data_IF_701049327966
#
_entry.id   IF_701049327966
#
_cell.length_a   1.000
_cell.length_b   1.000
_cell.length_c   1.000
_cell.angle_alpha   90.00
_cell.angle_beta   90.00
_cell.angle_gamma   90.00
#
_symmetry.space_group_name_H-M   'P 1'
#
loop_
_entity.id
_entity.type
_entity.pdbx_description
1 polymer ?
#
# COMPACT_ATOMS: atom_id res chain seq x y z
N UNK A 1 24.30 2.22 5.16
CA UNK A 1 22.50 1.19 6.04
C UNK A 1 22.73 0.30 6.44
N UNK A 2 21.85 -0.07 7.96
CA UNK A 2 22.27 -0.79 8.42
C UNK A 2 20.86 -1.43 8.10
N UNK A 3 20.88 -2.62 7.68
CA UNK A 3 19.72 -3.25 7.37
C UNK A 3 19.39 -4.82 8.09
N UNK A 4 18.01 -4.90 9.13
CA UNK A 4 18.11 -5.74 9.85
C UNK A 4 16.56 -6.94 8.79
N UNK A 5 16.57 -8.20 8.89
CA UNK A 5 15.17 -8.69 9.28
C UNK A 5 14.73 -9.21 10.02
N UNK A 6 13.28 -8.75 10.16
CA UNK A 6 12.84 -9.47 11.34
C UNK A 6 12.01 -11.01 11.17
N UNK A 7 11.47 -12.13 11.89
CA UNK A 7 11.30 -13.08 11.84
C UNK A 7 11.22 -14.13 10.26
N UNK A 8 12.55 -13.92 10.04
CA UNK A 8 13.48 -14.85 8.43
C UNK A 8 13.19 -16.17 9.09
N UNK A 9 12.42 -17.37 8.42
CA UNK A 9 12.28 -18.46 8.32
C UNK A 9 13.52 -18.81 7.56
N UNK A 10 14.54 -19.43 8.01
CA UNK A 10 15.94 -19.67 6.98
C UNK A 10 15.64 -20.84 6.39
N UNK A 11 15.17 -21.62 6.84
CA UNK A 11 14.58 -23.02 6.25
C UNK A 11 13.64 -22.39 4.55
N UNK A 12 12.51 -21.64 5.38
CA UNK A 12 11.66 -21.56 4.17
C UNK A 12 12.70 -20.82 3.11
N UNK A 13 12.94 -19.56 3.43
CA UNK A 13 14.16 -18.85 2.70
C UNK A 13 15.07 -19.41 1.38
N UNK A 14 15.58 -21.10 1.60
CA UNK A 14 16.36 -21.31 0.79
C UNK A 14 15.69 -22.31 0.20
N UNK A 15 14.55 -22.88 0.64
CA UNK A 15 13.84 -23.78 0.38
C UNK A 15 13.16 -23.73 -1.40
N UNK A 16 11.91 -22.27 -0.92
CA UNK A 16 11.50 -21.83 -2.03
C UNK A 16 11.66 -21.43 -3.18
N UNK A 17 13.38 -20.92 -3.26
CA UNK A 17 14.51 -20.30 -4.26
C UNK A 17 14.98 -21.52 -5.15
N UNK A 18 15.12 -22.88 -4.64
CA UNK A 18 15.35 -23.92 -4.73
C UNK A 18 14.20 -24.68 -5.65
N UNK A 19 12.50 -24.47 -5.13
CA UNK A 19 11.45 -25.34 -5.79
C UNK A 19 11.14 -24.47 -7.29
N UNK A 20 12.18 -22.93 -8.13
CA UNK A 20 11.53 -23.06 -8.80
C UNK A 20 12.06 -23.38 -10.06
N UNK A 21 13.02 -24.78 -9.57
CA UNK A 21 13.21 -25.54 -10.77
C UNK A 21 12.32 -27.02 -11.28
N UNK A 22 11.09 -26.70 -11.21
CA UNK A 22 10.13 -27.78 -11.54
C UNK A 22 8.89 -27.13 -12.25
N UNK A 23 9.37 -26.59 -13.45
CA UNK A 23 8.24 -26.65 -14.71
C UNK A 23 8.94 -27.25 -15.52
N UNK A 24 8.44 -28.61 -15.20
CA UNK A 24 8.75 -29.88 -16.27
C UNK A 24 7.94 -29.54 -18.10
N UNK A 25 8.18 -29.01 -18.96
CA UNK A 25 7.83 -28.64 -20.38
C UNK A 25 7.22 -30.24 -20.55
N UNK A 26 6.27 -30.14 -21.43
CA UNK A 26 5.68 -31.20 -21.69
C UNK A 26 6.32 -31.63 -22.99
N UNK A 27 7.42 -32.71 -23.10
CA UNK A 27 7.76 -33.04 -24.36
C UNK A 27 8.45 -34.56 -24.38
N UNK A 28 7.80 -35.49 -23.89
CA UNK A 28 8.16 -37.15 -24.18
C UNK A 28 7.64 -38.13 -24.12
N UNK A 29 7.14 -39.05 -25.34
CA UNK A 29 6.20 -39.66 -25.39
C UNK A 29 6.73 -41.42 -24.66
N UNK A 30 6.21 -41.47 -23.79
CA UNK A 30 6.40 -42.98 -23.23
C UNK A 30 4.98 -43.53 -23.17
N UNK A 31 5.04 -44.52 -24.61
CA UNK A 31 4.31 -45.50 -24.44
C UNK A 31 3.99 -46.63 -23.08
N UNK A 32 3.43 -46.85 -21.98
CA UNK A 32 3.21 -48.43 -21.43
C UNK A 32 1.85 -48.43 -21.14
N UNK A 33 0.80 -49.81 -21.65
CA UNK A 33 -0.36 -49.47 -21.46
C UNK A 33 0.17 -50.27 -19.88
N UNK A 34 -1.26 -50.26 -18.85
CA UNK A 34 -1.65 -50.65 -17.96
C UNK A 34 -2.99 -51.03 -17.35
N UNK A 35 -4.04 -51.79 -17.73
CA UNK A 35 -4.96 -52.04 -17.75
C UNK A 35 -5.48 -52.12 -15.65
N UNK A 36 -6.05 -51.31 -15.01
CA UNK A 36 -6.61 -52.27 -14.55
C UNK A 36 -7.83 -51.29 -14.25
N UNK A 37 -9.06 -52.01 -14.35
CA UNK A 37 -10.72 -51.17 -13.45
C UNK A 37 -11.16 -51.12 -12.49
N UNK A 38 -11.32 -50.18 -11.94
CA UNK A 38 -11.50 -50.12 -10.87
C UNK A 38 -13.53 -49.64 -10.76
N UNK A 39 -13.74 -49.89 -9.93
CA UNK A 39 -15.18 -49.78 -9.61
C UNK A 39 -16.51 -48.50 -9.26
N UNK A 40 -17.35 -48.23 -10.35
CA UNK A 40 -18.11 -46.77 -9.51
C UNK A 40 -18.41 -47.00 -7.91
N UNK A 41 -18.59 -46.32 -7.15
CA UNK A 41 -18.98 -45.45 -6.17
C UNK A 41 -19.42 -44.62 -6.35
N UNK A 42 -20.73 -44.29 -6.71
CA UNK A 42 -22.08 -42.34 -6.55
C UNK A 42 -21.71 -42.03 -5.29
N UNK A 43 -21.26 -41.27 -4.90
CA UNK A 43 -21.58 -40.16 -3.76
C UNK A 43 -21.89 -39.19 -4.63
N UNK A 44 -23.27 -38.46 -4.32
CA UNK A 44 -24.01 -37.87 -4.57
C UNK A 44 -23.37 -36.90 -4.14
N UNK A 45 -22.42 -35.61 -4.94
CA UNK A 45 -22.19 -34.17 -4.67
C UNK A 45 -23.42 -33.11 -4.85
N UNK A 46 -23.87 -32.55 -3.46
CA UNK A 46 -24.56 -31.26 -3.31
C UNK A 46 -23.85 -30.18 -4.23
N UNK A 47 -23.95 -30.11 -5.64
CA UNK A 47 -23.40 -28.99 -6.29
C UNK A 47 -23.76 -27.42 -5.65
N UNK A 48 -23.20 -27.21 -4.44
CA UNK A 48 -22.86 -25.43 -4.29
C UNK A 48 -22.45 -25.09 -5.39
N UNK A 49 -23.37 -24.79 -6.34
CA UNK A 49 -22.75 -23.38 -7.35
C UNK A 49 -22.70 -22.24 -6.52
N UNK A 50 -21.48 -22.13 -6.44
CA UNK A 50 -20.76 -20.73 -6.14
C UNK A 50 -21.71 -19.65 -7.13
N UNK A 51 -22.74 -18.60 -7.44
CA UNK A 51 -22.53 -18.02 -8.40
C UNK A 51 -21.47 -16.95 -7.92
N UNK A 52 -20.58 -17.32 -9.52
CA UNK A 52 -19.58 -16.48 -9.81
C UNK A 52 -19.99 -15.15 -10.37
N UNK A 53 -21.16 -14.85 -10.23
CA UNK A 53 -21.60 -13.45 -11.16
C UNK A 53 -21.25 -12.14 -10.11
N UNK A 54 -20.90 -10.91 -10.32
CA UNK A 54 -21.11 -9.78 -9.18
C UNK A 54 -22.25 -9.32 -9.27
N UNK A 55 -22.76 -8.29 -8.65
CA UNK A 55 -24.15 -7.89 -8.05
C UNK A 55 -24.06 -6.91 -9.39
N UNK A 56 -24.91 -6.20 -9.63
CA UNK A 56 -25.11 -5.67 -11.09
C UNK A 56 -26.13 -4.52 -10.67
N UNK A 57 -25.67 -2.70 -10.37
CA UNK A 57 -26.35 -1.69 -10.27
C UNK A 57 -26.42 -0.23 -11.34
N UNK A 58 -27.32 0.13 -11.53
CA UNK A 58 -27.51 1.07 -12.42
C UNK A 58 -27.73 2.36 -11.87
N UNK A 59 -26.78 3.39 -11.90
CA UNK A 59 -26.57 4.97 -11.10
C UNK A 59 -27.62 5.67 -11.20
N UNK A 60 -28.30 5.47 -12.55
CA UNK A 60 -29.68 6.35 -12.67
C UNK A 60 -30.98 5.88 -11.80
N UNK A 61 -30.83 4.43 -10.95
CA UNK A 61 -31.50 3.86 -10.70
C UNK A 61 -31.60 4.03 -8.90
N UNK A 62 -30.41 4.30 -8.39
CA UNK A 62 -29.67 4.18 -7.11
C UNK A 62 -30.72 5.33 -6.71
N UNK A 63 -30.45 5.77 -5.40
CA UNK A 63 -30.76 6.95 -4.13
C UNK A 63 -29.06 7.34 -3.64
N UNK A 64 -28.96 8.43 -3.36
CA UNK A 64 -27.75 9.08 -2.89
C UNK A 64 -27.30 7.82 -1.80
N UNK A 65 -28.13 7.65 -1.01
CA UNK A 65 -27.99 6.70 0.12
C UNK A 65 -27.72 5.36 -0.44
N UNK A 66 -28.19 4.69 -1.64
CA UNK A 66 -27.82 3.82 -2.01
C UNK A 66 -26.48 3.55 -2.71
N UNK A 67 -26.32 4.62 -3.35
CA UNK A 67 -24.84 5.06 -4.07
C UNK A 67 -23.78 5.24 -2.87
N UNK A 68 -24.51 5.95 -1.58
CA UNK A 68 -22.97 6.22 -0.71
C UNK A 68 -22.92 4.55 0.07
N UNK A 69 -23.85 3.67 0.14
CA UNK A 69 -23.28 2.20 0.02
C UNK A 69 -22.75 1.66 -0.21
N UNK A 70 -22.40 1.82 -1.77
CA UNK A 70 -21.68 0.92 -2.49
C UNK A 70 -19.88 1.67 -2.08
N UNK A 71 -19.50 2.23 -1.24
CA UNK A 71 -18.87 2.86 -1.26
C UNK A 71 -17.67 2.31 0.18
N UNK A 72 -18.56 1.07 0.53
CA UNK A 72 -18.68 0.19 1.80
C UNK A 72 -17.81 -0.61 1.72
N UNK A 73 -16.56 -1.55 2.14
CA UNK A 73 -15.38 -2.44 2.10
C UNK A 73 -15.77 -3.62 2.96
N UNK A 74 -15.59 -4.81 2.39
CA UNK A 74 -16.06 -6.12 2.98
C UNK A 74 -15.24 -6.79 4.17
N UNK A 75 -14.67 -5.40 5.08
CA UNK A 75 -13.70 -5.24 6.13
C UNK A 75 -14.47 -5.21 7.54
N UNK A 76 -13.43 -6.13 8.27
CA UNK A 76 -14.26 -5.89 9.72
C UNK A 76 -13.78 -4.73 10.68
N UNK A 77 -14.91 -4.12 11.06
CA UNK A 77 -14.55 -2.97 12.01
C UNK A 77 -13.68 -2.84 12.40
N UNK A 78 -12.78 -1.55 12.65
CA UNK A 78 -11.67 -1.35 13.42
C UNK A 78 -11.34 -1.97 14.84
N UNK A 79 -12.58 -1.61 15.82
CA UNK A 79 -13.08 -1.62 17.27
C UNK A 79 -12.57 -3.15 17.30
N UNK A 80 -13.11 -3.92 16.15
CA UNK A 80 -13.07 -5.26 16.58
C UNK A 80 -12.20 -6.19 16.52
N UNK A 81 -10.99 -5.41 15.31
CA UNK A 81 -9.91 -6.25 15.05
C UNK A 81 -9.22 -5.66 16.18
N UNK A 82 -9.09 -4.50 16.87
CA UNK A 82 -8.13 -3.87 17.82
C UNK A 82 -8.36 -5.19 18.91
N UNK A 83 -9.27 -5.50 19.50
CA UNK A 83 -9.79 -6.09 20.84
C UNK A 83 -8.65 -7.54 20.31
N UNK A 84 -8.40 -7.95 19.18
CA UNK A 84 -7.73 -9.23 19.17
C UNK A 84 -6.32 -9.05 18.68
N UNK A 85 -5.87 -7.78 18.36
CA UNK A 85 -4.53 -7.32 18.11
C UNK A 85 -3.66 -6.42 19.38
N UNK A 86 -4.47 -6.06 20.28
CA UNK A 86 -4.02 -5.35 20.76
C UNK A 86 -3.32 -5.94 22.46
N UNK A 87 -3.71 -7.66 22.27
CA UNK A 87 -2.83 -8.03 23.40
C UNK A 87 -1.75 -8.64 22.86
N UNK A 88 -1.61 -8.58 21.53
CA UNK A 88 -0.21 -9.21 20.93
C UNK A 88 0.78 -8.26 20.86
N UNK A 89 -0.04 -6.70 20.92
CA UNK A 89 1.24 -5.60 21.02
C UNK A 89 1.76 -5.35 22.25
N UNK A 90 0.72 -5.63 23.31
CA UNK A 90 1.02 -5.22 24.67
C UNK A 90 1.94 -6.60 25.39
N UNK A 91 1.89 -7.91 24.65
CA UNK A 91 2.43 -8.51 24.96
C UNK A 91 3.92 -8.76 24.42
N UNK A 92 4.21 -8.26 23.35
CA UNK A 92 5.54 -8.03 22.37
C UNK A 92 6.26 -6.62 23.31
N UNK A 93 5.37 -5.59 23.57
CA UNK A 93 6.30 -4.59 24.11
C UNK A 93 6.56 -5.09 25.74
N UNK A 94 5.76 -6.30 26.35
CA UNK A 94 6.42 -6.47 27.60
C UNK A 94 7.20 -7.43 27.36
N UNK A 95 7.63 -8.75 26.91
CA UNK A 95 8.27 -9.51 26.79
C UNK A 95 9.09 -9.92 25.97
N UNK A 96 9.47 -8.57 24.55
CA UNK A 96 10.33 -8.97 23.87
C UNK A 96 10.34 -9.67 22.77
N UNK A 97 11.11 -10.59 22.48
CA UNK A 97 11.49 -11.80 21.66
C UNK A 97 10.96 -13.13 21.86
N UNK A 98 10.82 -12.95 23.10
CA UNK A 98 10.08 -14.03 23.73
C UNK A 98 8.58 -14.50 23.48
N UNK A 99 7.52 -13.34 23.80
CA UNK A 99 6.61 -12.96 23.22
C UNK A 99 6.18 -13.11 21.31
N UNK A 100 7.59 -12.85 21.01
CA UNK A 100 7.89 -12.71 19.37
C UNK A 100 7.64 -13.90 18.68
N UNK A 101 8.69 -15.00 19.49
CA UNK A 101 9.25 -16.21 19.25
C UNK A 101 7.73 -17.13 19.53
N UNK A 102 6.72 -16.74 20.32
CA UNK A 102 5.93 -17.44 20.67
C UNK A 102 4.18 -17.52 20.08
N UNK A 103 4.37 -16.19 19.60
CA UNK A 103 3.23 -15.97 18.46
C UNK A 103 3.82 -16.26 16.99
N UNK A 104 5.11 -16.14 16.63
CA UNK A 104 5.12 -16.92 15.39
C UNK A 104 4.69 -18.65 15.59
N UNK A 105 5.31 -19.08 16.79
CA UNK A 105 5.08 -20.34 16.94
C UNK A 105 3.57 -20.98 16.71
N UNK A 106 2.91 -20.17 17.31
CA UNK A 106 1.41 -20.03 17.58
C UNK A 106 0.49 -20.10 15.95
N UNK A 107 1.07 -18.53 15.45
CA UNK A 107 0.08 -18.49 14.07
C UNK A 107 0.50 -19.03 12.89
N UNK A 108 1.93 -18.96 12.75
CA UNK A 108 2.81 -19.18 11.85
C UNK A 108 3.46 -20.56 11.47
N UNK A 109 3.17 -21.64 12.41
CA UNK A 109 3.75 -22.43 12.85
C UNK A 109 5.37 -22.87 12.65
N UNK A 110 6.15 -21.99 13.09
CA UNK A 110 7.54 -22.06 12.52
C UNK A 110 8.18 -21.71 14.13
N UNK A 111 8.92 -22.37 14.56
CA UNK A 111 10.17 -22.08 15.34
C UNK A 111 11.17 -21.38 14.95
N UNK A 112 11.61 -20.06 15.48
CA UNK A 112 12.36 -19.22 15.30
C UNK A 112 13.64 -19.23 15.87
N UNK A 113 14.73 -19.62 15.87
CA UNK A 113 16.63 -19.64 16.72
C UNK A 113 16.35 -18.14 16.99
N UNK A 114 16.48 -17.50 15.80
CA UNK A 114 16.64 -15.76 16.52
C UNK A 114 15.30 -15.21 15.68
N UNK A 115 15.47 -13.85 16.31
CA UNK A 115 13.97 -12.96 16.10
C UNK A 115 14.39 -11.99 15.00
N UNK A 116 15.50 -11.80 14.71
CA UNK A 116 16.25 -10.51 13.57
C UNK A 116 17.40 -11.45 13.46
N UNK A 117 18.14 -11.00 12.19
CA UNK A 117 19.09 -11.16 11.34
C UNK A 117 19.82 -10.52 10.89
N UNK A 118 21.00 -10.06 10.44
CA UNK A 118 21.61 -9.07 9.70
C UNK A 118 21.92 -9.24 8.54
N UNK A 119 21.51 -8.50 7.66
CA UNK A 119 21.36 -8.88 5.46
C UNK A 119 23.03 -9.44 5.61
N UNK A 120 24.19 -8.49 6.18
CA UNK A 120 25.03 -8.36 6.04
C UNK A 120 25.96 -9.75 6.63
N UNK A 121 25.52 -10.26 7.46
CA UNK A 121 25.42 -11.57 7.36
C UNK A 121 25.13 -12.54 6.96
N UNK A 122 24.20 -12.69 6.16
CA UNK A 122 23.38 -13.47 5.01
C UNK A 122 24.47 -13.68 3.51
N UNK A 123 24.64 -15.37 3.39
CA UNK A 123 24.96 -14.94 2.00
C UNK A 123 24.01 -14.97 1.01
N UNK A 124 24.47 -14.16 -0.11
CA UNK A 124 23.66 -13.89 -1.42
C UNK A 124 23.22 -14.98 -2.20
N UNK A 125 21.59 -14.96 -2.65
CA UNK A 125 21.23 -15.68 -3.13
C UNK A 125 21.27 -16.59 -4.18
N UNK A 126 21.43 -17.79 -4.55
CA UNK A 126 21.56 -18.33 -5.95
C UNK A 126 20.34 -18.32 -6.49
N UNK A 127 19.82 -17.62 -7.45
CA UNK A 127 18.66 -17.49 -8.31
C UNK A 127 18.68 -17.81 -9.94
N UNK A 128 17.72 -18.31 -10.46
CA UNK A 128 18.13 -18.06 -11.56
C UNK A 128 18.08 -17.10 -12.33
N UNK A 129 18.49 -17.31 -13.76
CA UNK A 129 19.14 -15.45 -14.13
C UNK A 129 18.29 -14.77 -14.90
N UNK A 130 16.82 -15.39 -15.30
CA UNK A 130 15.78 -15.01 -15.72
C UNK A 130 15.35 -14.14 -14.18
N UNK A 131 14.92 -14.78 -13.51
CA UNK A 131 14.09 -14.11 -12.13
C UNK A 131 15.16 -13.05 -11.48
N UNK A 132 16.59 -12.98 -11.69
CA UNK A 132 17.09 -12.03 -11.30
C UNK A 132 17.33 -10.95 -12.27
N UNK A 133 17.10 -11.02 -13.23
CA UNK A 133 16.86 -9.83 -14.66
C UNK A 133 15.72 -9.30 -14.18
N UNK A 134 14.57 -10.12 -14.10
CA UNK A 134 13.47 -9.30 -13.87
C UNK A 134 13.45 -8.59 -12.45
N UNK A 135 13.56 -8.82 -11.55
CA UNK A 135 13.88 -7.80 -10.69
C UNK A 135 15.02 -6.80 -10.29
N UNK A 136 16.10 -6.81 -11.15
CA UNK A 136 17.20 -6.08 -11.84
C UNK A 136 16.12 -4.75 -12.95
N UNK A 137 15.71 -5.12 -13.51
CA UNK A 137 14.65 -4.58 -14.26
C UNK A 137 13.64 -3.59 -13.29
N UNK A 138 13.01 -4.38 -12.53
CA UNK A 138 12.44 -3.78 -11.84
C UNK A 138 12.56 -2.85 -10.88
N UNK A 139 14.00 -3.55 -10.49
CA UNK A 139 14.51 -1.85 -9.26
C UNK A 139 15.12 -1.22 -10.19
N UNK A 140 15.59 -1.16 -11.37
CA UNK A 140 15.59 -0.10 -11.94
C UNK A 140 14.78 0.84 -11.73
N UNK A 141 13.73 0.52 -12.58
CA UNK A 141 12.65 1.64 -13.02
C UNK A 141 12.22 2.08 -11.32
N UNK A 142 11.53 0.97 -11.25
CA UNK A 142 11.17 1.70 -9.14
C UNK A 142 12.35 2.73 -8.84
N UNK A 143 13.56 2.15 -9.01
CA UNK A 143 14.75 3.62 -8.52
C UNK A 143 14.82 4.67 -9.44
N UNK A 144 14.37 4.89 -10.69
CA UNK A 144 14.07 5.83 -12.02
C UNK A 144 13.24 6.77 -11.46
N UNK A 145 12.12 5.80 -10.92
CA UNK A 145 10.97 6.89 -10.98
C UNK A 145 10.76 8.08 -9.24
N UNK A 146 11.53 6.72 -8.55
CA UNK A 146 11.52 7.84 -7.22
C UNK A 146 12.73 8.52 -6.99
N UNK A 147 13.70 8.41 -7.50
CA UNK A 147 14.99 9.62 -7.72
C UNK A 147 14.53 10.85 -8.65
N UNK A 148 13.38 10.58 -9.69
CA UNK A 148 13.08 11.49 -10.04
C UNK A 148 11.96 12.89 -9.50
N UNK A 149 11.67 12.13 -8.14
CA UNK A 149 11.06 12.99 -7.11
C UNK A 149 11.62 14.08 -6.02
N UNK A 150 12.99 13.83 -6.10
CA UNK A 150 13.76 14.74 -5.64
C UNK A 150 13.80 16.27 -5.88
N UNK A 151 13.39 17.18 -4.76
CA UNK A 151 13.16 18.43 -5.53
C UNK A 151 14.48 19.15 -5.13
N UNK A 152 14.57 19.93 -6.14
CA UNK A 152 15.75 20.88 -6.02
C UNK A 152 15.27 21.67 -5.13
N UNK A 153 16.66 22.64 -4.00
CA UNK A 153 16.46 23.03 -2.80
C UNK A 153 16.50 24.38 -3.63
N UNK A 154 15.29 25.49 -3.90
CA UNK A 154 15.45 26.52 -4.11
C UNK A 154 15.68 27.32 -3.05
N UNK A 155 16.69 28.19 -3.08
CA UNK A 155 16.97 29.55 -1.83
C UNK A 155 15.66 30.62 -2.02
N UNK A 156 15.12 30.81 -1.20
CA UNK A 156 14.31 31.89 -1.31
C UNK A 156 15.56 33.33 -0.41
N UNK A 157 15.74 34.49 -0.67
CA UNK A 157 16.24 35.44 -0.36
C UNK A 157 16.16 35.27 1.39
N UNK A 158 17.21 35.27 1.95
CA UNK A 158 16.60 35.29 3.51
C UNK A 158 16.42 33.47 4.36
N UNK A 159 16.53 32.47 3.31
CA UNK A 159 16.08 30.97 3.69
C UNK A 159 17.35 30.69 3.55
N UNK A 160 17.90 29.53 4.61
CA UNK A 160 18.48 28.52 3.99
C UNK A 160 17.86 27.28 3.72
N UNK A 161 18.48 26.21 2.91
CA UNK A 161 17.86 25.44 2.56
C UNK A 161 17.50 24.15 3.82
N UNK A 162 16.19 23.40 3.30
CA UNK A 162 16.10 22.39 4.31
C UNK A 162 17.46 21.24 3.93
N UNK A 163 17.51 20.67 5.24
CA UNK A 163 18.25 19.42 5.10
C UNK A 163 17.65 18.00 5.10
N UNK A 164 17.48 17.22 3.56
CA UNK A 164 17.05 16.27 3.29
C UNK A 164 18.22 14.67 4.26
N UNK A 165 17.24 14.30 4.70
CA UNK A 165 17.92 13.15 6.05
C UNK A 165 17.12 11.71 5.55
N UNK A 166 18.05 10.81 4.63
CA UNK A 166 18.25 9.42 4.89
C UNK A 166 17.86 8.66 5.79
N UNK A 167 17.21 7.34 5.70
CA UNK A 167 17.01 6.63 6.44
C UNK A 167 18.77 6.09 7.00
N UNK A 168 19.00 5.79 7.87
CA UNK A 168 20.00 5.32 8.63
C UNK A 168 20.12 3.53 8.77
N UNK A 169 18.93 3.39 9.49
CA UNK A 169 18.52 1.74 9.60
C UNK A 169 17.39 1.61 8.73
N UNK A 170 17.18 0.56 8.25
CA UNK A 170 16.00 -0.31 7.54
C UNK A 170 15.94 -1.09 8.17
N UNK A 171 14.77 -1.95 8.88
CA UNK A 171 14.44 -3.33 9.60
C UNK A 171 12.80 -3.24 8.50
N UNK A 172 12.97 -4.52 8.05
CA UNK A 172 12.14 -5.56 6.94
C UNK A 172 11.55 -6.79 7.75
N UNK A 173 10.47 -6.54 7.91
CA UNK A 173 9.69 -7.58 8.66
C UNK A 173 8.86 -8.47 7.40
N UNK A 174 9.56 -9.58 7.66
CA UNK A 174 9.37 -11.04 6.62
C UNK A 174 8.26 -12.14 7.16
N UNK A 175 7.36 -12.77 6.47
CA UNK A 175 6.31 -13.38 7.15
C UNK A 175 6.68 -14.61 7.06
N UNK A 176 7.29 -15.32 8.29
CA UNK A 176 8.09 -16.54 8.54
C UNK A 176 6.93 -18.06 7.72
N UNK A 177 6.01 -17.60 8.05
CA UNK A 177 4.45 -18.90 7.04
C UNK A 177 3.43 -18.15 6.33
N UNK A 178 2.96 -19.05 4.88
CA UNK A 178 2.36 -18.15 3.96
C UNK A 178 1.12 -17.96 4.24
N UNK A 179 0.78 -17.33 5.44
CA UNK A 179 -0.70 -16.74 5.77
C UNK A 179 -0.48 -15.15 5.59
N UNK A 180 0.77 -14.50 5.50
CA UNK A 180 1.44 -13.52 6.01
C UNK A 180 1.29 -12.63 7.02
N UNK A 181 0.86 -12.97 7.96
CA UNK A 181 0.73 -12.57 9.50
C UNK A 181 1.86 -11.83 10.14
N UNK A 182 2.16 -11.03 10.34
CA UNK A 182 3.49 -9.65 10.57
C UNK A 182 2.86 -9.23 12.04
N UNK A 183 2.01 -9.29 12.43
CA UNK A 183 1.32 -8.41 13.70
C UNK A 183 2.24 -8.09 14.91
N UNK A 184 3.05 -9.56 15.55
CA UNK A 184 4.36 -9.21 16.24
C UNK A 184 5.31 -8.32 15.62
N UNK A 185 5.59 -8.70 14.89
CA UNK A 185 6.72 -8.30 13.71
C UNK A 185 6.75 -6.35 13.86
N UNK A 186 5.10 -5.97 13.80
CA UNK A 186 5.15 -4.72 13.46
C UNK A 186 5.22 -3.73 15.20
N UNK A 187 4.69 -4.78 15.86
CA UNK A 187 5.28 -4.60 17.63
C UNK A 187 6.64 -4.29 17.46
N UNK A 188 7.20 -5.64 17.42
CA UNK A 188 8.49 -5.55 17.63
C UNK A 188 9.42 -4.48 17.28
N UNK A 189 8.81 -4.00 15.88
CA UNK A 189 9.47 -3.17 15.35
C UNK A 189 9.10 -1.28 15.82
N UNK A 190 7.85 -1.51 16.48
CA UNK A 190 7.44 -0.19 17.10
C UNK A 190 8.15 -0.12 18.25
N UNK A 191 8.45 -0.82 19.21
CA UNK A 191 8.59 -0.76 20.89
C UNK A 191 10.08 -1.09 20.67
N UNK A 192 10.63 -1.78 20.04
CA UNK A 192 12.16 -2.19 19.93
C UNK A 192 11.79 -3.70 20.73
N UNK A 193 12.53 -4.40 20.60
CA UNK A 193 13.12 -5.38 21.54
C UNK A 193 14.43 -5.77 22.23
N UNK A 194 15.20 -7.03 22.61
CA UNK A 194 16.34 -7.20 23.13
C UNK A 194 17.26 -7.10 21.31
N UNK A 195 16.76 -7.56 20.49
CA UNK A 195 17.37 -7.92 19.49
C UNK A 195 16.80 -6.60 18.11
N UNK A 196 15.44 -6.57 17.71
CA UNK A 196 14.56 -5.52 17.04
C UNK A 196 15.11 -4.16 17.56
N UNK A 197 15.75 -3.37 17.07
CA UNK A 197 15.62 -1.86 16.85
C UNK A 197 13.94 -1.39 16.52
N UNK A 198 13.64 -0.56 17.66
CA UNK A 198 12.81 0.18 17.36
C UNK A 198 12.98 1.73 15.96
N UNK A 199 12.19 1.41 15.55
CA UNK A 199 12.09 2.66 14.17
C UNK A 199 11.27 3.60 14.80
N UNK A 200 11.09 4.80 13.74
CA UNK A 200 10.56 5.69 14.00
C UNK A 200 8.93 5.96 13.10
N UNK A 201 9.34 4.95 11.92
CA UNK A 201 8.38 5.16 11.12
C UNK A 201 7.68 3.76 10.80
N UNK A 202 6.92 3.31 10.85
CA UNK A 202 6.60 1.73 9.77
C UNK A 202 5.80 1.44 8.09
N UNK A 203 6.23 1.30 7.53
CA UNK A 203 5.68 1.06 6.01
C UNK A 203 5.27 -0.08 5.94
N UNK A 204 4.33 0.06 4.51
CA UNK A 204 4.10 -1.67 3.84
C UNK A 204 2.49 -2.01 3.92
N UNK A 205 2.13 -2.83 3.41
CA UNK A 205 0.74 -2.90 2.62
C UNK A 205 0.68 -3.87 4.09
N UNK A 206 -0.30 -4.98 4.66
CA UNK A 206 -0.95 -6.25 4.89
C UNK A 206 -2.06 -6.55 5.20
N UNK A 207 -2.48 -8.05 5.95
CA UNK A 207 -3.82 -8.20 5.99
C UNK A 207 -4.35 -7.52 7.11
N UNK A 208 -5.54 -7.13 7.55
CA UNK A 208 -6.16 -6.19 8.46
C UNK A 208 -5.80 -6.29 9.58
N UNK A 209 -4.78 -7.76 10.05
CA UNK A 209 -4.39 -7.08 11.38
C UNK A 209 -3.04 -6.27 11.51
N UNK A 210 -2.12 -6.34 10.68
CA UNK A 210 -1.61 -5.55 10.26
C UNK A 210 -1.29 -4.45 10.07
N UNK A 211 -2.73 -3.93 9.04
CA UNK A 211 -3.05 -2.71 9.07
C UNK A 211 -3.72 -2.18 10.56
N UNK A 212 -4.57 -2.87 11.49
CA UNK A 212 -4.56 -2.43 13.06
C UNK A 212 -3.77 -2.43 13.58
N UNK A 213 -2.89 -2.80 13.70
CA UNK A 213 -1.62 -2.87 14.23
C UNK A 213 -0.74 -1.47 14.27
N UNK A 214 -0.64 -1.21 12.97
CA UNK A 214 -0.17 -0.02 12.46
C UNK A 214 -0.86 0.79 12.96
N UNK A 215 -2.13 1.34 13.40
CA UNK A 215 -3.33 1.98 13.14
C UNK A 215 -3.17 2.03 14.52
N UNK A 216 -3.20 1.06 15.91
CA UNK A 216 -2.68 1.24 17.31
C UNK A 216 -1.06 1.48 17.68
N UNK A 217 -0.60 1.38 16.87
CA UNK A 217 1.11 1.82 17.62
C UNK A 217 1.36 3.27 17.06
N UNK A 218 0.29 3.88 15.98
CA UNK A 218 1.15 5.44 15.93
C UNK A 218 -0.08 6.39 16.83
N UNK A 219 -0.76 5.56 17.39
CA UNK A 219 -1.52 6.12 18.86
C UNK A 219 -1.41 5.79 19.73
N UNK A 220 0.24 4.93 20.06
CA UNK A 220 0.88 4.70 21.17
C UNK A 220 1.93 5.26 21.83
N UNK A 221 2.64 5.19 23.11
CA UNK A 221 3.68 5.61 23.36
C UNK A 221 4.80 5.06 22.89
N UNK A 222 4.71 4.36 22.21
CA UNK A 222 6.10 4.04 21.17
C UNK A 222 6.46 5.36 20.48
N UNK A 223 5.82 6.25 20.05
CA UNK A 223 6.42 7.32 19.85
C UNK A 223 6.74 7.13 17.93
N UNK A 224 5.82 6.31 17.06
CA UNK A 224 6.17 6.04 15.84
C UNK A 224 5.33 6.94 15.30
N UNK A 225 5.04 7.00 13.67
CA UNK A 225 4.64 7.28 12.47
C UNK A 225 4.23 6.03 11.90
N UNK A 226 3.07 5.83 10.70
CA UNK A 226 3.05 4.50 9.86
C UNK A 226 2.72 5.88 8.48
N UNK A 227 3.05 5.22 7.57
CA UNK A 227 2.52 5.69 5.99
C UNK A 227 1.16 5.63 6.37
N UNK A 228 0.76 4.71 6.05
CA UNK A 228 -1.36 4.63 5.48
C UNK A 228 -1.58 3.36 6.27
N UNK A 229 -2.98 3.48 6.33
CA UNK A 229 -3.82 2.39 6.34
C UNK A 229 -3.86 1.46 5.01
N UNK A 230 -3.22 0.37 4.37
CA UNK A 230 -2.69 -0.33 3.65
C UNK A 230 -3.28 -1.86 3.64
N UNK A 231 -4.68 -1.94 3.85
CA UNK A 231 -5.25 -3.05 3.98
C UNK A 231 -5.34 -4.10 2.48
N UNK A 232 -6.57 -4.72 3.11
CA UNK A 232 -6.40 -5.50 1.12
C UNK A 232 -6.87 -4.59 0.38
N UNK A 233 -6.53 -5.48 -1.10
CA UNK A 233 -6.28 -5.15 -1.95
C UNK A 233 -7.33 -4.86 -2.94
N UNK A 234 -7.86 -3.44 -3.31
CA UNK A 234 -8.90 -3.00 -4.15
C UNK A 234 -8.44 -2.71 -5.67
N UNK A 235 -9.00 -3.11 -6.46
CA UNK A 235 -9.03 -2.45 -7.79
C UNK A 235 -10.34 -2.13 -8.44
N UNK A 236 -10.66 -1.02 -9.50
CA UNK A 236 -11.62 -0.25 -9.98
C UNK A 236 -11.50 -0.01 -11.35
N UNK A 237 -12.24 -0.83 -12.21
CA UNK A 237 -12.07 -0.81 -13.86
C UNK A 237 -13.12 -0.16 -14.52
N UNK A 238 -13.09 0.77 -15.19
CA UNK A 238 -13.76 1.24 -16.01
C UNK A 238 -13.57 0.96 -17.31
N UNK A 239 -14.76 0.98 -18.13
CA UNK A 239 -14.55 -0.24 -19.12
C UNK A 239 -15.52 0.23 -20.06
N UNK A 240 -15.52 0.86 -21.49
CA UNK A 240 -16.32 1.23 -22.43
C UNK A 240 -16.70 0.30 -23.33
N UNK A 241 -17.54 0.34 -24.71
CA UNK A 241 -17.30 -0.39 -25.16
C UNK A 241 -16.26 -0.94 -26.33
N UNK A 242 -14.81 -0.40 -26.44
CA UNK A 242 -14.19 -0.57 -26.96
C UNK A 242 -12.87 -1.59 -25.95
N UNK A 243 -13.18 -1.83 -25.07
CA UNK A 243 -12.59 -2.15 -23.48
C UNK A 243 -12.94 -4.21 -24.12
N UNK A 244 -11.85 -4.72 -24.18
CA UNK A 244 -11.72 -6.78 -24.59
C UNK A 244 -12.39 -6.53 -23.19
N UNK A 245 -13.50 -7.96 -23.72
CA UNK A 245 -13.81 -8.65 -22.27
C UNK A 245 -12.82 -9.39 -21.49
N UNK A 246 -11.99 -9.68 -22.19
CA UNK A 246 -10.70 -10.90 -21.93
C UNK A 246 -9.71 -10.19 -21.11
N UNK A 247 -9.78 -8.85 -21.10
CA UNK A 247 -8.55 -8.01 -20.55
C UNK A 247 -9.36 -7.62 -18.98
N UNK A 248 -10.05 -7.13 -19.70
CA UNK A 248 -11.00 -6.34 -18.26
C UNK A 248 -11.21 -7.65 -17.21
N UNK A 249 -11.79 -8.95 -17.52
CA UNK A 249 -11.85 -10.08 -16.52
C UNK A 249 -10.52 -10.24 -15.95
N UNK A 250 -9.37 -10.54 -17.01
CA UNK A 250 -7.87 -10.38 -16.45
C UNK A 250 -7.84 -9.66 -15.12
N UNK A 251 -7.81 -8.20 -15.43
CA UNK A 251 -7.80 -7.02 -14.84
C UNK A 251 -8.13 -7.30 -13.07
N UNK A 252 -9.93 -7.42 -12.88
CA UNK A 252 -10.45 -7.61 -11.98
C UNK A 252 -10.55 -9.11 -11.48
N UNK A 253 -9.55 -10.15 -11.69
CA UNK A 253 -9.09 -11.78 -11.33
C UNK A 253 -7.68 -11.02 -10.71
N UNK A 254 -6.90 -10.34 -11.31
CA UNK A 254 -5.31 -10.23 -10.81
C UNK A 254 -5.68 -9.70 -9.23
N UNK A 255 -6.59 -8.78 -9.01
CA UNK A 255 -6.58 -8.38 -7.86
C UNK A 255 -7.86 -8.96 -6.79
N UNK A 256 -8.61 -10.01 -7.52
CA UNK A 256 -9.05 -10.54 -6.53
C UNK A 256 -8.55 -12.22 -6.16
N UNK A 257 -7.63 -12.38 -6.70
CA UNK A 257 -6.45 -13.30 -6.33
C UNK A 257 -5.74 -13.07 -4.87
N UNK A 258 -5.11 -11.80 -4.82
CA UNK A 258 -4.96 -11.32 -3.49
C UNK A 258 -5.29 -12.06 -2.24
N UNK A 259 -6.51 -11.92 -1.63
CA UNK A 259 -7.05 -12.39 -0.62
C UNK A 259 -8.86 -12.59 -0.52
N UNK A 260 -9.11 -13.49 -0.19
CA UNK A 260 -10.91 -13.44 0.40
C UNK A 260 -11.52 -12.08 0.61
N UNK A 261 -10.63 -11.19 1.36
CA UNK A 261 -11.06 -9.48 1.67
C UNK A 261 -11.04 -8.66 0.35
N UNK A 262 -9.88 -8.79 -0.88
CA UNK A 262 -9.87 -8.03 -1.72
C UNK A 262 -11.63 -7.86 -2.41
N UNK A 263 -11.31 -6.38 -2.89
CA UNK A 263 -12.51 -6.14 -3.45
C UNK A 263 -12.30 -5.20 -5.11
N UNK A 264 -13.66 -5.98 -5.81
CA UNK A 264 -13.07 -5.45 -7.10
C UNK A 264 -14.28 -5.03 -7.85
N UNK A 265 -14.50 -3.71 -8.51
CA UNK A 265 -15.71 -3.10 -9.24
C UNK A 265 -15.27 -2.67 -10.39
N UNK A 266 -16.37 -3.30 -11.39
CA UNK A 266 -16.30 -2.98 -12.27
C UNK A 266 -17.34 -1.81 -12.94
N UNK A 267 -17.38 -0.95 -13.90
CA UNK A 267 -17.61 0.30 -13.84
C UNK A 267 -18.13 0.39 -15.47
N UNK A 268 -19.16 0.34 -16.13
CA UNK A 268 -19.64 0.18 -17.50
C UNK A 268 -19.75 1.65 -17.80
N UNK A 269 -19.04 2.34 -18.30
CA UNK A 269 -19.33 3.65 -19.20
C UNK A 269 -19.79 3.94 -20.46
N UNK A 270 -21.41 3.73 -20.38
CA UNK A 270 -21.88 4.44 -21.80
C UNK A 270 -22.34 2.98 -22.15
N UNK A 271 -22.51 2.99 -23.52
CA UNK A 271 -23.69 1.63 -24.07
C UNK A 271 -22.36 0.99 -24.97
N UNK A 272 -22.98 -0.34 -25.05
CA UNK A 272 -22.44 -1.49 -25.96
C UNK A 272 -21.39 -1.91 -25.23
N UNK A 273 -21.10 -1.95 -24.21
CA UNK A 273 -20.10 -3.17 -23.14
C UNK A 273 -21.35 -4.13 -23.33
N UNK A 274 -20.28 -5.46 -23.75
CA UNK A 274 -21.44 -7.22 -23.32
C UNK A 274 -20.49 -7.70 -22.12
N UNK A 275 -21.56 -7.29 -21.01
CA UNK A 275 -21.34 -7.92 -19.40
C UNK A 275 -21.12 -9.08 -19.47
N UNK A 276 -22.14 -9.93 -20.15
CA UNK A 276 -22.38 -11.73 -20.69
C UNK A 276 -20.27 -11.91 -21.06
N UNK A 277 -20.13 -11.61 -21.89
CA UNK A 277 -18.66 -12.15 -22.02
C UNK A 277 -17.72 -11.74 -21.33
N UNK A 278 -18.13 -10.54 -19.96
CA UNK A 278 -16.60 -10.45 -19.30
C UNK A 278 -17.39 -11.33 -18.08
N UNK A 279 -18.80 -11.63 -17.62
CA UNK A 279 -18.33 -12.33 -16.55
C UNK A 279 -18.47 -13.56 -17.17
N UNK A 280 -18.82 -14.18 -18.26
CA UNK A 280 -18.33 -15.33 -19.07
C UNK A 280 -16.86 -15.66 -18.89
N UNK A 281 -16.55 -15.04 -19.17
CA UNK A 281 -14.38 -14.64 -19.15
C UNK A 281 -13.75 -14.77 -17.66
N UNK A 282 -14.91 -14.15 -17.00
CA UNK A 282 -14.45 -14.09 -14.97
C UNK A 282 -14.09 -15.33 -15.02
N UNK A 283 -15.66 -15.97 -15.04
CA UNK A 283 -16.00 -17.69 -14.53
C UNK A 283 -14.82 -18.59 -15.52
N UNK A 284 -14.79 -18.08 -16.81
CA UNK A 284 -13.62 -19.04 -16.94
C UNK A 284 -12.14 -19.26 -17.06
N UNK A 285 -11.85 -18.12 -16.48
CA UNK A 285 -10.53 -17.74 -15.90
C UNK A 285 -9.84 -17.86 -14.64
N UNK A 286 -11.10 -18.21 -13.65
CA UNK A 286 -11.24 -18.00 -12.51
C UNK A 286 -11.12 -19.32 -12.02
N UNK A 287 -11.53 -20.42 -12.85
CA UNK A 287 -11.63 -21.59 -12.88
C UNK A 287 -10.05 -22.49 -13.12
N UNK A 288 -8.98 -21.86 -13.71
CA UNK A 288 -7.75 -22.18 -14.35
C UNK A 288 -6.65 -21.41 -12.95
N UNK A 289 -7.31 -20.54 -11.96
CA UNK A 289 -6.45 -19.95 -11.12
C UNK A 289 -6.39 -20.77 -10.01
N UNK A 290 -4.91 -21.24 -9.59
CA UNK A 290 -4.30 -22.00 -8.65
C UNK A 290 -5.26 -21.13 -6.93
N UNK A 291 -5.23 -19.98 -7.08
CA UNK A 291 -5.91 -19.20 -6.15
C UNK A 291 -7.30 -19.19 -6.52
N UNK A 292 -7.94 -20.09 -7.33
CA UNK A 292 -9.92 -18.93 -7.67
C UNK A 292 -10.43 -19.38 -6.48
N UNK A 293 -10.37 -20.13 -5.44
CA UNK A 293 -11.16 -19.89 -4.34
C UNK A 293 -11.46 -18.60 -3.71
N UNK A 294 -9.77 -17.96 -3.31
CA UNK A 294 -9.86 -16.48 -3.05
C UNK A 294 -10.59 -15.74 -4.10
N UNK A 295 -10.53 -15.72 -5.05
CA UNK A 295 -10.51 -14.86 -6.24
C UNK A 295 -12.40 -14.84 -6.43
N UNK A 296 -12.98 -16.33 -6.12
CA UNK A 296 -14.47 -16.33 -5.93
C UNK A 296 -15.26 -16.01 -5.03
N UNK A 297 -14.43 -15.92 -3.34
CA UNK A 297 -14.50 -15.27 -2.42
C UNK A 297 -14.36 -13.64 -2.58
N UNK A 298 -13.64 -13.13 -2.92
CA UNK A 298 -13.45 -11.62 -3.51
C UNK A 298 -14.78 -11.23 -4.18
N UNK A 299 -14.85 -12.42 -5.62
CA UNK A 299 -16.28 -11.56 -6.16
C UNK A 299 -17.49 -11.80 -5.65
N UNK A 300 -17.90 -12.45 -4.76
CA UNK A 300 -18.94 -12.53 -3.72
C UNK A 300 -18.95 -11.33 -3.22
N UNK A 301 -18.65 -10.58 -3.10
CA UNK A 301 -19.04 -9.04 -2.35
C UNK A 301 -18.15 -7.83 -3.26
N UNK A 302 -17.73 -8.25 -4.28
CA UNK A 302 -17.49 -7.21 -5.45
C UNK A 302 -18.66 -7.47 -6.23
N UNK A 303 -18.87 -5.85 -7.43
CA UNK A 303 -19.74 -5.50 -7.88
C UNK A 303 -19.86 -4.90 -9.13
N UNK A 304 -20.48 -4.82 -10.11
CA UNK A 304 -20.51 -4.06 -11.37
C UNK A 304 -21.55 -2.94 -11.68
N UNK A 305 -21.29 -1.47 -11.75
CA UNK A 305 -22.28 -0.77 -11.98
C UNK A 305 -21.95 0.08 -13.32
N UNK A 306 -23.14 0.63 -14.03
CA UNK A 306 -23.50 0.99 -15.07
C UNK A 306 -23.45 2.35 -15.03
N UNK A 307 -22.67 3.45 -16.16
CA UNK A 307 -23.16 4.67 -15.72
C UNK A 307 -23.09 5.20 -17.00
N UNK A 308 -23.76 6.40 -17.48
CA UNK A 308 -24.42 6.79 -18.52
C UNK A 308 -23.16 7.17 -19.47
N UNK A 309 -22.16 7.67 -19.18
CA UNK A 309 -20.99 8.39 -19.74
C UNK A 309 -19.67 7.80 -18.92
N UNK A 310 -18.53 8.27 -19.47
CA UNK A 310 -17.00 7.81 -18.32
C UNK A 310 -16.79 9.29 -17.75
N UNK A 311 -17.97 10.68 -17.84
CA UNK A 311 -18.04 11.53 -16.56
C UNK A 311 -18.88 11.32 -15.50
N UNK A 312 -19.88 10.42 -15.55
CA UNK A 312 -20.21 9.76 -14.59
C UNK A 312 -19.81 8.85 -14.15
N UNK A 313 -18.85 7.47 -14.68
CA UNK A 313 -18.19 6.51 -14.08
C UNK A 313 -17.37 7.15 -13.46
N UNK A 314 -16.50 7.86 -13.86
CA UNK A 314 -15.48 8.66 -13.11
C UNK A 314 -15.84 9.46 -11.70
N UNK A 315 -16.89 10.22 -12.20
CA UNK A 315 -17.94 10.56 -10.52
C UNK A 315 -17.58 9.70 -9.57
N UNK A 316 -18.54 8.44 -9.90
CA UNK A 316 -18.61 7.02 -8.67
C UNK A 316 -16.78 6.85 -8.58
N UNK A 317 -16.14 6.52 -9.53
CA UNK A 317 -14.81 6.28 -9.03
C UNK A 317 -14.52 7.05 -7.91
N UNK A 318 -14.14 8.82 -8.65
CA UNK A 318 -13.70 9.48 -6.84
C UNK A 318 -14.62 9.55 -6.10
N UNK A 319 -15.57 8.98 -5.68
CA UNK A 319 -16.85 9.02 -4.79
C UNK A 319 -16.04 7.51 -3.94
N UNK A 320 -16.11 6.36 -4.60
CA UNK A 320 -15.46 5.24 -3.76
C UNK A 320 -13.81 5.33 -3.59
N UNK A 321 -13.00 5.94 -4.07
CA UNK A 321 -11.48 6.22 -3.82
C UNK A 321 -10.99 4.61 -3.64
N UNK A 322 -10.62 4.61 -5.53
CA UNK A 322 -9.92 2.73 -5.22
C UNK A 322 -8.83 3.05 -4.91
N UNK A 323 -7.86 1.79 -4.50
CA UNK A 323 -6.77 1.99 -4.39
C UNK A 323 -6.04 2.28 -5.78
N UNK A 324 -6.86 0.67 -7.00
CA UNK A 324 -6.04 0.75 -8.26
C UNK A 324 -7.17 1.44 -9.04
N UNK A 325 -6.94 2.48 -9.99
CA UNK A 325 -7.59 2.48 -10.60
C UNK A 325 -7.51 2.39 -12.34
N UNK A 326 -8.08 1.35 -12.82
CA UNK A 326 -7.72 1.20 -14.51
C UNK A 326 -8.76 1.78 -15.30
N UNK A 327 -8.10 2.66 -15.82
CA UNK A 327 -9.40 3.74 -17.45
C UNK A 327 -9.20 2.78 -18.50
N UNK A 328 -9.82 1.95 -18.90
CA UNK A 328 -9.92 0.49 -19.79
C UNK A 328 -10.87 1.20 -20.96
N UNK A 329 -11.46 3.16 -21.41
CA UNK A 329 -11.82 3.16 -22.28
C UNK A 329 -10.83 3.81 -23.70
N UNK A 330 -11.74 4.17 -24.51
CA UNK A 330 -11.03 5.47 -25.94
C UNK A 330 -10.56 6.39 -25.38
N UNK A 331 -9.43 6.91 -25.97
CA UNK A 331 -8.56 8.21 -25.46
C UNK A 331 -8.55 8.32 -23.72
N UNK A 332 -8.43 7.08 -23.06
CA UNK A 332 -8.29 7.34 -21.83
C UNK A 332 -7.34 8.43 -20.76
N UNK A 333 -6.69 9.05 -21.82
CA UNK A 333 -5.69 9.79 -21.41
C UNK A 333 -6.34 11.33 -21.01
N UNK A 334 -7.04 11.35 -21.89
CA UNK A 334 -8.28 12.62 -21.80
C UNK A 334 -8.97 13.13 -20.65
N UNK A 335 -8.98 11.61 -19.52
CA UNK A 335 -9.85 11.64 -18.53
C UNK A 335 -8.74 11.87 -17.15
N UNK A 336 -8.17 12.08 -17.28
CA UNK A 336 -6.91 12.28 -16.21
C UNK A 336 -7.04 13.60 -15.39
N UNK A 337 -7.46 14.36 -15.53
CA UNK A 337 -7.80 15.69 -15.03
C UNK A 337 -9.17 15.48 -14.43
N UNK A 338 -10.01 14.77 -14.53
CA UNK A 338 -11.28 14.43 -14.11
C UNK A 338 -10.76 13.19 -12.44
N UNK A 339 -9.61 12.77 -12.16
CA UNK A 339 -9.85 12.20 -11.46
C UNK A 339 -9.22 12.74 -10.30
N UNK A 340 -10.06 12.74 -9.03
CA UNK A 340 -9.56 13.37 -7.86
C UNK A 340 -9.14 12.27 -7.17
N UNK A 341 -9.55 11.03 -7.07
CA UNK A 341 -9.09 9.98 -5.77
C UNK A 341 -8.86 8.71 -6.39
N UNK A 342 -7.73 8.06 -6.07
CA UNK A 342 -7.44 6.68 -6.65
C UNK A 342 -6.07 6.78 -6.20
N UNK A 343 -5.31 5.71 -5.58
CA UNK A 343 -4.15 5.57 -5.07
C UNK A 343 -3.10 5.41 -6.43
N UNK A 344 -3.24 4.56 -7.15
CA UNK A 344 -2.37 4.77 -8.60
C UNK A 344 -3.34 4.69 -9.76
N UNK A 345 -2.98 5.03 -11.16
CA UNK A 345 -3.89 5.22 -11.82
C UNK A 345 -3.49 4.09 -13.25
N UNK A 346 -4.02 3.60 -14.01
CA UNK A 346 -3.70 3.20 -15.02
C UNK A 346 -4.42 3.06 -16.19
N UNK A 347 -4.04 3.57 -17.48
CA UNK A 347 -4.58 4.30 -18.72
C UNK A 347 -4.56 3.13 -19.70
N UNK A 348 -5.82 3.46 -20.36
CA UNK A 348 -5.43 2.19 -21.94
C UNK A 348 -5.41 0.73 -21.83
N UNK A 349 -5.50 0.48 -22.84
CA UNK A 349 -5.63 -1.13 -22.94
C UNK A 349 -4.51 -2.24 -22.73
N UNK A 350 -3.38 -1.12 -22.70
CA UNK A 350 -1.86 -2.16 -22.63
C UNK A 350 -1.60 -2.08 -21.01
N UNK A 351 -1.70 -1.06 -20.32
CA UNK A 351 -1.42 -0.67 -18.87
C UNK A 351 -2.18 -1.92 -18.18
N UNK A 352 -1.91 -3.16 -17.64
CA UNK A 352 -2.86 -3.41 -16.37
C UNK A 352 -1.84 -3.37 -15.48
N UNK A 353 -2.98 -3.42 -14.48
CA UNK A 353 -2.18 -3.47 -12.53
C UNK A 353 -0.81 -3.80 -12.91
N UNK A 354 -0.87 -5.36 -13.09
CA UNK A 354 0.44 -5.88 -13.14
C UNK A 354 1.83 -5.08 -13.33
N UNK A 355 1.67 -4.23 -13.72
CA UNK A 355 2.87 -3.70 -14.45
C UNK A 355 3.01 -2.50 -13.50
N UNK A 356 2.19 -2.53 -12.45
CA UNK A 356 2.47 -1.37 -11.82
C UNK A 356 2.82 -2.05 -10.25
N UNK A 357 2.32 -2.88 -10.38
CA UNK A 357 2.63 -4.07 -9.07
C UNK A 357 4.17 -4.48 -8.92
N UNK A 358 5.11 -4.39 -10.03
CA UNK A 358 6.17 -5.33 -10.40
C UNK A 358 7.02 -4.51 -11.07
N UNK A 359 6.81 -3.53 -11.90
CA UNK A 359 8.08 -2.95 -13.23
C UNK A 359 7.81 -1.75 -13.64
N UNK A 360 6.71 -1.02 -13.65
CA UNK A 360 6.30 0.02 -14.35
C UNK A 360 7.46 1.21 -13.62
N UNK A 361 7.26 1.42 -12.51
CA UNK A 361 8.60 2.30 -11.48
C UNK A 361 7.59 2.44 -10.34
N UNK A 362 5.85 2.64 -10.51
CA UNK A 362 5.41 3.28 -9.43
C UNK A 362 4.85 2.29 -8.00
N UNK A 363 4.52 3.13 -7.28
CA UNK A 363 4.72 2.22 -5.89
C UNK A 363 3.65 1.41 -5.83
N UNK A 364 3.65 0.27 -5.34
CA UNK A 364 2.15 -0.62 -5.37
C UNK A 364 2.02 -0.31 -3.62
N UNK A 365 2.33 -0.02 -2.89
CA UNK A 365 2.36 0.06 -1.22
C UNK A 365 1.13 1.39 -1.55
N UNK A 366 0.18 1.25 -1.72
CA UNK A 366 -1.30 2.37 -2.10
C UNK A 366 -2.45 2.32 -0.73
N UNK A 367 -3.43 3.58 -0.92
CA UNK A 367 -4.01 3.57 0.28
C UNK A 367 -5.59 3.06 -0.16
N UNK A 368 -5.48 1.83 1.11
CA UNK A 368 -7.61 1.41 0.50
C UNK A 368 -8.30 2.24 1.61
N UNK A 369 -9.27 1.11 1.48
CA UNK A 369 -10.79 1.86 1.93
C UNK A 369 -11.26 3.25 2.18
N UNK A 370 -10.64 3.60 1.14
CA UNK A 370 -11.16 4.95 0.66
C UNK A 370 -10.24 5.85 0.93
N UNK A 371 -9.27 5.47 1.83
CA UNK A 371 -8.19 6.62 2.32
C UNK A 371 -7.80 7.01 0.69
N UNK A 372 -7.46 6.67 -0.29
CA UNK A 372 -7.36 7.19 -1.01
C UNK A 372 -7.77 8.61 -1.54
N UNK A 373 -8.92 8.87 -0.56
CA UNK A 373 -9.24 11.00 -0.43
C UNK A 373 -8.16 11.56 0.26
N UNK A 374 -7.18 11.21 0.99
CA UNK A 374 -6.74 11.97 1.84
C UNK A 374 -4.86 11.15 1.79
N UNK A 375 -4.54 10.03 1.52
CA UNK A 375 -3.33 9.63 1.46
C UNK A 375 -2.72 9.62 -0.11
N UNK A 376 -1.51 9.84 -0.51
CA UNK A 376 -0.87 9.31 -1.54
C UNK A 376 -0.63 8.26 -1.35
N UNK A 377 0.03 7.07 -2.14
CA UNK A 377 0.87 6.29 -2.47
C UNK A 377 2.33 6.20 -1.45
N UNK A 378 3.23 4.91 -1.44
CA UNK A 378 4.32 5.56 -0.54
C UNK A 378 5.32 6.38 -1.33
N UNK A 379 6.15 7.08 -1.26
CA UNK A 379 6.74 8.41 -2.18
C UNK A 379 8.04 8.03 -1.48
N UNK A 380 8.91 9.29 -2.40
CA UNK A 380 10.53 9.51 -1.59
C UNK A 380 9.80 10.09 -0.40
N UNK A 381 9.21 11.54 -0.24
CA UNK A 381 8.81 12.15 0.58
C UNK A 381 8.46 11.40 2.15
N UNK A 382 7.61 10.40 1.62
CA UNK A 382 6.96 9.44 2.86
C UNK A 382 8.45 8.78 4.15
N UNK A 383 9.33 8.97 3.47
CA UNK A 383 10.89 8.67 4.54
C UNK A 383 11.58 10.08 4.55
N UNK A 384 11.27 10.84 4.76
CA UNK A 384 11.65 12.37 4.53
C UNK A 384 11.04 12.85 5.79
N UNK A 385 11.65 14.50 5.94
CA UNK A 385 11.41 15.28 7.22
C UNK A 385 11.65 16.67 6.42
N UNK A 386 10.36 17.54 6.38
CA UNK A 386 10.86 18.91 5.47
C UNK A 386 11.05 19.66 6.84
N UNK A 387 12.33 20.18 7.11
CA UNK A 387 12.91 21.25 8.71
C UNK A 387 12.81 22.43 8.01
N UNK A 388 12.21 23.55 8.10
CA UNK A 388 12.57 25.14 7.68
C UNK A 388 13.03 25.21 8.84
N UNK A 389 14.28 26.35 8.05
CA UNK A 389 15.27 27.34 8.43
C UNK A 389 15.25 28.78 7.78
N UNK A 390 15.25 29.81 9.44
CA UNK A 390 14.99 30.75 8.78
C UNK A 390 16.47 31.54 9.83
N UNK A 391 16.54 32.48 8.72
CA UNK A 391 17.94 33.29 9.50
C UNK A 391 17.30 34.95 8.99
N UNK A 392 17.56 35.68 10.23
CA UNK A 392 17.68 37.32 9.31
C UNK A 392 18.96 37.85 9.82
N UNK A 393 19.17 38.71 8.98
CA UNK A 393 19.97 39.98 8.88
C UNK A 393 19.85 41.14 9.94
N UNK A 394 20.57 41.82 10.93
CA UNK A 394 19.78 43.09 11.46
C UNK A 394 19.33 43.74 11.03
N UNK A 395 19.42 44.13 9.70
CA UNK A 395 18.34 44.86 8.35
C UNK A 395 16.94 43.93 8.05
N UNK A 396 17.07 42.93 8.19
CA UNK A 396 15.63 41.84 8.27
C UNK A 396 15.02 42.02 9.50
N UNK A 397 15.76 42.08 10.44
CA UNK A 397 14.99 42.12 12.04
C UNK A 397 14.29 43.56 11.95
N UNK A 398 15.24 44.27 11.25
CA UNK A 398 14.47 46.27 11.59
C UNK A 398 13.15 46.09 10.73
N UNK A 399 13.36 45.57 9.42
CA UNK A 399 12.06 45.56 8.74
C UNK A 399 11.01 44.75 8.87
N UNK A 400 11.44 43.27 9.76
CA UNK A 400 9.93 42.46 9.96
C UNK A 400 9.76 42.72 11.22
N UNK A 401 10.42 43.31 12.49
CA UNK A 401 10.22 43.12 13.91
C UNK A 401 8.94 43.84 13.90
N UNK A 402 9.28 45.30 14.23
CA UNK A 402 7.81 46.08 14.14
C UNK A 402 6.29 45.58 13.77
N UNK A 403 6.69 44.95 12.91
CA UNK A 403 5.23 44.30 12.52
C UNK A 403 5.07 42.89 13.41
N UNK A 404 6.15 42.54 13.81
CA UNK A 404 6.39 41.28 14.62
C UNK A 404 5.18 41.15 16.09
N UNK A 405 6.54 42.92 16.38
CA UNK A 405 5.88 43.33 17.90
C UNK A 405 4.45 43.40 18.17
N UNK A 406 4.03 44.06 16.96
CA UNK A 406 2.30 44.66 16.96
C UNK A 406 1.65 43.45 16.81
N UNK A 407 1.71 42.47 15.80
CA UNK A 407 1.07 41.31 16.30
C UNK A 407 1.00 40.59 17.61
N UNK A 408 2.50 40.41 18.07
CA UNK A 408 2.12 40.00 19.34
C UNK A 408 1.67 40.50 20.53
N UNK A 409 1.32 42.01 20.23
CA UNK A 409 0.19 43.02 21.18
C UNK A 409 -1.10 42.44 21.04
N UNK A 410 -1.42 42.44 19.76
CA UNK A 410 -2.50 42.29 19.46
C UNK A 410 -2.53 40.65 20.03
N UNK A 411 -1.85 39.77 19.92
CA UNK A 411 -2.20 38.27 20.62
C UNK A 411 -2.42 38.52 22.43
N UNK A 412 -1.42 39.31 22.81
CA UNK A 412 -1.43 39.92 24.29
C UNK A 412 -0.09 38.68 25.04
N UNK A 413 0.72 38.23 23.59
CA UNK A 413 2.10 37.72 23.93
C UNK A 413 3.17 38.56 24.14
N UNK A 414 3.42 39.19 25.40
CA UNK A 414 4.32 40.04 25.87
C UNK A 414 5.51 39.66 25.95
N UNK A 415 5.84 38.46 26.08
CA UNK A 415 7.60 37.90 25.87
C UNK A 415 7.90 37.41 24.36
N UNK A 416 7.07 37.16 23.37
CA UNK A 416 6.72 37.32 22.04
C UNK A 416 7.46 38.78 21.41
N UNK A 417 6.60 39.51 22.09
CA UNK A 417 7.08 41.20 21.94
C UNK A 417 8.33 41.94 22.23
N UNK A 418 8.77 41.53 23.65
CA UNK A 418 9.92 41.59 24.24
C UNK A 418 11.09 40.97 23.53
N UNK A 419 10.96 39.50 22.87
CA UNK A 419 12.07 38.76 22.68
C UNK A 419 12.62 39.64 20.89
N UNK A 420 11.83 40.66 20.34
CA UNK A 420 12.16 41.61 18.69
C UNK A 420 12.27 42.93 19.63
N UNK A 421 11.76 43.63 20.58
CA UNK A 421 11.77 44.64 20.58
C UNK A 421 13.22 44.61 21.46
N UNK A 422 13.90 44.15 22.59
CA UNK A 422 14.96 44.53 22.82
C UNK A 422 16.22 44.00 21.87
N UNK A 423 16.34 43.35 20.75
CA UNK A 423 17.25 42.89 20.10
C UNK A 423 17.29 44.61 19.12
N UNK A 424 16.14 45.05 18.58
CA UNK A 424 15.80 46.15 18.08
C UNK A 424 16.53 47.47 19.03
N UNK A 425 16.45 47.54 20.23
CA UNK A 425 16.82 48.19 21.36
C UNK A 425 18.26 48.47 21.16
N UNK A 426 19.01 47.10 21.49
CA UNK A 426 20.26 46.62 21.19
C UNK A 426 21.09 46.70 19.96
N UNK A 427 20.54 46.85 18.90
CA UNK A 427 21.05 47.20 17.82
C UNK A 427 20.63 49.18 17.66
N UNK A 428 20.06 49.83 17.72
CA UNK A 428 19.67 51.07 17.88
C UNK A 428 20.88 51.70 18.81
N UNK A 429 21.36 51.24 19.71
CA UNK A 429 22.33 51.37 21.01
C UNK A 429 24.14 51.12 20.48
N UNK A 430 23.92 50.42 19.23
CA UNK A 430 25.37 50.18 18.72
C UNK A 430 25.47 51.24 18.07
N UNK A 431 24.09 51.93 17.00
CA UNK A 431 24.68 52.65 15.71
C UNK A 431 24.52 53.93 16.58
N UNK A 432 24.24 54.36 17.53
CA UNK A 432 24.08 55.36 18.44
C UNK A 432 25.74 55.62 18.86
N UNK A 433 26.21 54.73 19.36
CA UNK A 433 27.62 54.66 19.87
C UNK A 433 29.02 54.57 18.94
N UNK A 434 28.26 53.91 17.86
CA UNK A 434 29.22 54.25 16.69
C UNK A 434 29.09 55.82 15.79
N UNK A 435 28.32 56.19 15.97
CA UNK A 435 28.31 57.91 15.03
C UNK A 435 28.53 59.11 16.37
N UNK A 436 28.79 58.68 17.43
CA UNK A 436 29.79 59.54 18.38
C UNK A 436 31.18 59.11 18.09
#
# INVERSE_FOLDING_TARGET
METKLVCLDRSNFLSNFCQARRFQIPGVCFSKRCNRSLRFLSSGSMSNTVKCAMKSYKLSELTVSEVDRLRARPRIDFSSIFSVVQPIVDEVRSRGDDAVKEYTAKFDKVKLDEVVEDVADLPDPELDPAIKEAFDVAYNNIYAFHAAQMLEEKIIENMKPAKLAGCKTVVLATPPGQDGSICKAISAMAWGTSSCPKVEKIFGPGNQYVTAAKMILQNSEAMISIDMPAGPSEVLVIADKYANPVHVAADLLSQAEHGPDSQVVLVVAGDGVNLDDVEDEIKKQCQRLPRGEFALKALSHSFTVFARDVVEAISFSNLYAPEHLIINVKDAEKWESFIENAGSVFLGQWTPESVGDYASGTNHVLPTYGYARMYGGVSLDSFQKYITIQSLTEEGLKNLGPYVATMAEVEGLEAHKRAVTLRLQDIGARQASNAR
#
